data_IF_014192055894
#
_entry.id   IF_014192055894
#
_cell.length_a   1.000
_cell.length_b   1.000
_cell.length_c   1.000
_cell.angle_alpha   90.00
_cell.angle_beta   90.00
_cell.angle_gamma   90.00
#
_symmetry.space_group_name_H-M   'P 1'
#
loop_
_entity.id
_entity.type
_entity.pdbx_description
1 polymer ?
#
# COMPACT_ATOMS: atom_id res chain seq x y z
N UNK A 1 -21.31 -7.97 4.53
CA UNK A 1 -19.87 -8.40 4.01
C UNK A 1 -18.57 -7.67 4.38
N UNK A 2 -18.35 -7.53 5.42
CA UNK A 2 -16.91 -6.94 6.46
C UNK A 2 -15.65 -6.48 5.26
N UNK A 3 -15.42 -5.17 5.20
CA UNK A 3 -14.23 -4.86 3.91
C UNK A 3 -13.10 -4.36 5.16
N UNK A 4 -11.81 -4.35 4.46
CA UNK A 4 -10.80 -4.12 5.27
C UNK A 4 -10.54 -2.71 5.92
N UNK A 5 -10.63 -3.26 7.24
CA UNK A 5 -9.92 -1.97 8.19
C UNK A 5 -8.22 -1.31 8.14
N UNK A 6 -7.88 -2.05 7.78
CA UNK A 6 -6.34 -1.84 7.51
C UNK A 6 -5.27 -2.10 6.15
N UNK A 7 -3.90 -1.29 6.27
CA UNK A 7 -2.80 -1.21 4.88
C UNK A 7 -1.93 -2.74 5.53
N UNK A 8 -2.05 -3.09 4.95
CA UNK A 8 -0.59 -4.11 5.35
C UNK A 8 0.82 -3.77 3.94
N UNK A 9 1.47 -3.37 4.23
CA UNK A 9 2.39 -3.30 3.46
C UNK A 9 3.38 -4.00 4.15
N UNK A 10 4.05 -5.06 2.99
CA UNK A 10 4.94 -6.03 3.49
C UNK A 10 5.93 -5.73 2.25
N UNK A 11 7.29 -6.44 2.50
CA UNK A 11 8.24 -6.44 1.29
C UNK A 11 9.01 -8.01 2.24
N UNK A 12 9.54 -8.44 0.82
CA UNK A 12 9.99 -9.71 0.59
C UNK A 12 11.93 -9.35 0.45
N UNK A 13 12.67 -9.51 1.66
CA UNK A 13 14.00 -9.56 1.67
C UNK A 13 14.22 -11.06 0.78
N UNK A 14 15.50 -10.79 -0.05
CA UNK A 14 15.87 -11.98 -0.55
C UNK A 14 16.51 -13.09 0.24
N UNK A 15 16.04 -13.22 1.77
CA UNK A 15 16.59 -13.92 2.69
C UNK A 15 15.62 -14.88 3.38
N UNK A 16 16.33 -15.86 4.01
CA UNK A 16 15.11 -17.05 4.78
C UNK A 16 14.77 -16.97 6.16
N UNK A 17 14.94 -15.96 6.42
CA UNK A 17 13.86 -15.86 8.13
C UNK A 17 13.07 -14.92 8.58
N UNK A 18 11.79 -14.97 8.17
CA UNK A 18 10.84 -14.38 8.48
C UNK A 18 10.34 -12.90 7.77
N UNK A 19 8.91 -13.20 7.34
CA UNK A 19 8.39 -12.08 6.32
C UNK A 19 8.69 -10.82 7.85
N UNK A 20 9.39 -9.91 6.85
CA UNK A 20 9.19 -8.92 7.91
C UNK A 20 8.59 -7.30 7.25
N UNK A 21 7.04 -7.74 7.91
CA UNK A 21 6.02 -6.51 7.28
C UNK A 21 5.75 -5.32 7.93
N UNK A 22 5.56 -3.84 7.79
CA UNK A 22 5.26 -2.77 8.36
C UNK A 22 3.74 -2.69 8.24
N UNK A 23 3.09 -3.37 9.21
CA UNK A 23 1.21 -2.72 8.91
C UNK A 23 1.12 -1.09 10.08
N UNK A 24 -0.14 -0.51 9.52
CA UNK A 24 0.01 1.01 9.48
C UNK A 24 -2.14 0.60 9.89
N UNK A 25 -2.45 0.58 10.61
CA UNK A 25 -3.49 0.96 10.89
C UNK A 25 -4.49 2.07 10.54
N UNK A 26 -5.11 2.39 9.36
CA UNK A 26 -5.57 3.36 8.87
C UNK A 26 -7.33 3.21 9.06
N UNK A 27 -7.77 2.09 10.00
CA UNK A 27 -8.97 2.24 9.61
C UNK A 27 -10.00 2.49 8.33
N UNK A 28 -10.88 1.78 8.14
CA UNK A 28 -12.30 1.46 6.84
C UNK A 28 -11.80 2.81 5.94
N UNK A 29 -12.06 3.78 6.70
CA UNK A 29 -12.61 5.13 5.42
C UNK A 29 -11.16 5.66 4.84
N UNK A 30 -10.15 5.54 5.90
CA UNK A 30 -8.96 5.54 5.12
C UNK A 30 -8.28 4.81 4.31
N UNK A 31 -8.92 3.38 4.49
CA UNK A 31 -8.28 2.42 3.70
C UNK A 31 -9.56 2.47 2.25
N UNK A 32 -10.35 2.80 2.56
CA UNK A 32 -11.17 2.59 1.04
C UNK A 32 -10.79 4.10 0.19
N UNK A 33 -10.33 5.13 1.12
CA UNK A 33 -10.31 6.05 0.31
C UNK A 33 -8.57 6.02 -0.63
N UNK A 34 -7.87 5.43 -0.03
CA UNK A 34 -6.16 5.09 -0.45
C UNK A 34 -6.42 4.02 -1.43
N UNK A 35 -7.20 3.04 -1.13
CA UNK A 35 -7.63 2.03 -2.49
C UNK A 35 -8.36 2.86 -3.61
N UNK A 36 -8.99 3.54 -3.67
CA UNK A 36 -10.13 4.43 -4.67
C UNK A 36 -8.94 5.32 -5.06
N UNK A 37 -8.11 5.88 -4.90
CA UNK A 37 -7.05 6.82 -4.83
C UNK A 37 -6.11 6.34 -5.98
N UNK A 38 -5.59 5.09 -5.23
CA UNK A 38 -4.51 4.06 -5.95
C UNK A 38 -4.96 3.48 -6.83
N UNK A 39 -6.20 2.60 -7.22
CA UNK A 39 -6.51 1.41 -7.75
C UNK A 39 -6.38 2.36 -9.38
N UNK A 40 -7.52 3.32 -10.02
CA UNK A 40 -7.14 3.71 -11.12
C UNK A 40 -5.63 4.20 -11.56
N UNK A 41 -4.70 4.62 -10.43
CA UNK A 41 -3.16 4.86 -11.06
C UNK A 41 -2.30 3.83 -11.00
N UNK A 42 -2.52 2.40 -10.73
CA UNK A 42 -1.71 1.31 -10.45
C UNK A 42 -0.57 1.01 -11.63
N UNK A 43 -1.87 1.09 -12.61
CA UNK A 43 -1.18 0.75 -14.39
C UNK A 43 -0.15 1.46 -14.75
N UNK A 44 -0.26 2.80 -14.34
CA UNK A 44 0.56 3.98 -14.71
C UNK A 44 2.06 3.78 -14.00
N UNK A 45 1.83 3.46 -12.43
CA UNK A 45 2.81 3.07 -11.28
C UNK A 45 3.23 1.93 -11.09
N UNK A 46 3.11 0.98 -11.79
CA UNK A 46 3.52 -0.34 -11.82
C UNK A 46 2.69 -1.56 -13.16
N UNK A 47 3.14 -1.18 -13.76
CA UNK A 47 2.42 -2.24 -15.06
C UNK A 47 2.40 -3.91 -14.63
N UNK A 48 1.37 -4.04 -14.91
CA UNK A 48 0.38 -5.52 -14.61
C UNK A 48 0.34 -5.67 -13.19
N UNK A 49 0.32 -4.74 -11.55
CA UNK A 49 0.21 -5.04 -11.02
C UNK A 49 -1.16 -4.52 -10.56
N UNK A 50 -1.94 -3.73 -11.55
CA UNK A 50 -2.98 -3.36 -11.05
C UNK A 50 -4.33 -4.82 -10.90
N UNK A 51 -4.42 -5.44 -11.43
CA UNK A 51 -5.52 -7.04 -10.99
C UNK A 51 -4.95 -7.51 -9.82
N UNK A 52 -3.70 -7.72 -8.87
CA UNK A 52 -3.60 -8.15 -8.22
C UNK A 52 -3.85 -6.91 -7.06
N UNK A 53 -3.50 -6.13 -7.17
CA UNK A 53 -3.79 -4.91 -5.98
C UNK A 53 -5.72 -4.99 -5.66
N UNK A 54 -6.13 -5.13 -7.12
CA UNK A 54 -7.34 -5.14 -6.76
C UNK A 54 -8.00 -6.58 -6.12
N UNK A 55 -7.60 -7.65 -6.61
CA UNK A 55 -7.94 -8.88 -6.06
C UNK A 55 -7.74 -9.06 -4.87
N UNK A 56 -6.16 -8.51 -3.83
CA UNK A 56 -5.88 -8.35 -2.72
C UNK A 56 -6.84 -7.80 -1.82
N UNK A 57 -7.72 -6.23 -2.40
CA UNK A 57 -8.64 -5.79 -1.98
C UNK A 57 -10.01 -6.58 -1.56
N UNK A 58 -10.30 -6.93 -2.49
CA UNK A 58 -11.74 -7.71 -2.47
C UNK A 58 -11.61 -8.67 -1.45
N UNK A 59 -10.24 -9.60 -0.94
CA UNK A 59 -10.11 -10.92 0.09
C UNK A 59 -9.98 -9.80 1.63
N UNK A 60 -10.12 -8.37 1.08
CA UNK A 60 -9.96 -7.54 2.69
C UNK A 60 -8.51 -7.85 3.24
N UNK A 61 -7.85 -7.80 1.53
CA UNK A 61 -6.60 -7.31 2.09
C UNK A 61 -6.11 -6.22 1.25
N UNK A 62 -5.77 -4.17 1.97
CA UNK A 62 -4.86 -4.09 1.36
C UNK A 62 -3.21 -4.02 1.64
N UNK A 63 -2.57 -4.68 0.08
CA UNK A 63 -1.25 -4.87 0.11
C UNK A 63 -0.42 -4.91 -0.71
N UNK A 64 0.52 -3.89 -0.73
CA UNK A 64 1.57 -3.90 -1.80
C UNK A 64 2.77 -4.80 -1.20
N UNK A 65 2.68 -6.27 -1.47
CA UNK A 65 3.62 -7.43 -0.99
C UNK A 65 4.32 -7.59 -2.66
N UNK A 66 3.38 -7.63 -3.67
CA UNK A 66 3.20 -8.17 -4.59
C UNK A 66 4.08 -7.23 -5.62
N UNK A 67 4.19 -5.78 -5.13
CA UNK A 67 5.06 -4.96 -6.51
C UNK A 67 6.12 -5.41 -6.42
N UNK A 68 6.96 -5.54 -7.43
CA UNK A 68 8.45 -5.62 -7.73
C UNK A 68 9.25 -4.67 -7.32
N UNK A 69 10.07 -4.71 -7.22
CA UNK A 69 11.19 -3.84 -6.72
C UNK A 69 11.64 -2.24 -7.40
N UNK A 70 11.47 -2.71 -8.65
CA UNK A 70 11.20 -1.83 -9.77
C UNK A 70 9.97 -0.72 -9.91
N UNK A 71 9.43 -0.78 -9.65
CA UNK A 71 7.88 -0.41 -9.29
C UNK A 71 7.97 0.36 -7.63
N UNK A 72 8.56 0.17 -7.08
CA UNK A 72 8.45 0.53 -5.52
C UNK A 72 8.44 1.68 -5.09
N UNK A 73 9.09 2.59 -5.95
CA UNK A 73 9.16 3.94 -6.12
C UNK A 73 8.44 4.71 -6.34
N UNK A 74 8.18 4.10 -7.87
CA UNK A 74 6.33 4.57 -8.13
C UNK A 74 5.35 4.97 -6.88
N UNK A 75 4.89 3.24 -6.86
CA UNK A 75 4.22 2.96 -5.73
C UNK A 75 4.36 4.00 -4.34
N UNK A 76 5.35 3.57 -4.09
CA UNK A 76 5.65 4.61 -3.08
C UNK A 76 5.47 6.11 -2.94
N UNK A 77 5.37 6.88 -4.32
CA UNK A 77 5.26 8.11 -4.59
C UNK A 77 4.00 8.35 -4.31
N UNK A 78 3.23 7.21 -5.03
CA UNK A 78 1.63 7.22 -5.42
C UNK A 78 1.01 7.43 -3.72
N UNK A 79 1.31 6.43 -3.20
CA UNK A 79 0.85 6.46 -1.53
C UNK A 79 0.92 7.74 -0.61
N UNK A 80 2.12 8.37 -1.33
CA UNK A 80 2.66 10.16 -0.60
C UNK A 80 1.46 10.92 -1.50
N UNK A 81 1.26 11.31 -2.88
CA UNK A 81 0.29 11.52 -3.11
C UNK A 81 -1.30 11.48 -2.82
N UNK A 82 -1.21 10.32 -2.15
CA UNK A 82 -2.67 10.56 -2.40
C UNK A 82 -3.13 10.90 -0.72
N UNK A 83 -1.79 10.67 0.26
CA UNK A 83 -1.89 11.23 1.18
C UNK A 83 -2.15 12.97 1.18
N UNK A 84 -1.23 13.42 0.43
CA UNK A 84 -1.76 15.05 0.16
C UNK A 84 -2.63 15.59 -0.11
N UNK A 85 -3.15 14.47 -1.23
CA UNK A 85 -4.54 14.68 -2.22
C UNK A 85 -5.54 14.95 -0.57
N UNK A 86 -5.80 14.20 -0.38
CA UNK A 86 -7.09 13.09 0.98
C UNK A 86 -6.99 14.06 2.02
N UNK A 87 -7.77 14.71 2.39
CA UNK A 87 -7.92 14.82 3.75
C UNK A 87 -7.89 13.79 4.88
N UNK A 88 -8.90 12.88 4.92
CA UNK A 88 -8.71 11.29 5.52
C UNK A 88 -7.13 10.96 5.65
N UNK A 89 -6.28 11.20 4.75
CA UNK A 89 -5.43 10.38 4.86
C UNK A 89 -3.87 11.19 5.20
N UNK A 90 -4.25 12.45 5.54
CA UNK A 90 -3.48 13.72 6.11
C UNK A 90 -2.33 12.60 7.86
N UNK A 91 -3.31 12.25 8.34
CA UNK A 91 -3.11 11.99 9.90
C UNK A 91 -1.91 11.01 9.39
N UNK A 92 -2.23 9.87 8.70
CA UNK A 92 -1.40 8.88 8.52
C UNK A 92 0.04 8.67 7.79
N UNK A 93 0.15 9.83 7.33
CA UNK A 93 1.34 10.28 6.08
C UNK A 93 2.47 9.99 6.76
N UNK A 94 3.07 10.51 7.90
CA UNK A 94 3.78 9.99 8.80
C UNK A 94 4.18 8.24 8.82
N UNK A 95 3.36 7.73 9.18
CA UNK A 95 3.22 6.67 10.06
C UNK A 95 3.34 5.63 8.72
N UNK A 96 2.77 5.78 7.53
CA UNK A 96 2.88 5.40 6.06
C UNK A 96 4.40 5.27 5.23
N UNK A 97 4.43 6.41 5.20
CA UNK A 97 5.98 7.37 4.66
C UNK A 97 7.40 5.81 5.44
N UNK A 98 7.23 5.88 7.18
CA UNK A 98 7.80 4.81 7.91
C UNK A 98 7.78 3.75 7.32
N UNK A 99 6.54 3.30 7.25
CA UNK A 99 6.57 1.83 7.42
C UNK A 99 6.90 1.23 5.56
N UNK A 100 6.99 2.33 4.65
CA UNK A 100 7.18 2.28 3.48
C UNK A 100 8.61 1.87 3.14
N UNK A 101 9.28 3.08 3.96
CA UNK A 101 10.87 3.22 3.83
C UNK A 101 11.57 2.31 4.54
N UNK A 102 10.51 1.57 5.59
CA UNK A 102 11.51 0.27 6.67
C UNK A 102 11.44 -0.90 5.26
N UNK A 103 11.35 -0.67 3.98
CA UNK A 103 11.41 -1.63 2.72
C UNK A 103 12.79 -1.53 2.26
N UNK A 104 13.56 -0.22 2.61
CA UNK A 104 14.98 -0.56 2.23
C UNK A 104 15.80 -0.46 3.30
N UNK A 105 15.51 -0.69 4.10
CA UNK A 105 16.11 -0.71 5.62
C UNK A 105 16.65 -2.68 5.85
#
# INVERSE_FOLDING_TARGET
MSLADSLSISYHPEKPEGEQFAEVYLGREAACVLYDYMLPRMEAAAPGCAEEFEGLWLVEDLSLRHIPERYWLPVFNLVMQACDAETVLKPFKSALKKALESRYD
#
